data_IF_178598805226
#
_entry.id   IF_178598805226
#
_cell.length_a   1.000
_cell.length_b   1.000
_cell.length_c   1.000
_cell.angle_alpha   90.00
_cell.angle_beta   90.00
_cell.angle_gamma   90.00
#
_symmetry.space_group_name_H-M   'P 1'
#
loop_
_entity.id
_entity.type
_entity.pdbx_description
1 polymer ?
#
# COMPACT_ATOMS: atom_id res chain seq x y z
N UNK A 1 -35.68 13.10 34.77
CA UNK A 1 -34.66 12.36 35.26
C UNK A 1 -33.57 13.02 34.89
N UNK A 2 -33.36 14.26 35.12
CA UNK A 2 -32.15 15.32 34.11
C UNK A 2 -30.40 14.53 34.36
N UNK A 3 -30.46 14.61 33.07
CA UNK A 3 -28.31 14.57 32.81
C UNK A 3 -27.95 15.32 33.75
N UNK A 4 -26.95 14.45 34.39
CA UNK A 4 -25.62 15.26 34.92
C UNK A 4 -24.84 15.56 33.82
N UNK A 5 -24.40 17.04 33.59
CA UNK A 5 -23.13 16.87 32.81
C UNK A 5 -22.27 16.92 33.69
N UNK A 6 -20.62 16.29 33.11
CA UNK A 6 -20.03 16.15 34.23
C UNK A 6 -18.42 17.09 33.37
N UNK A 7 -18.08 18.66 34.21
CA UNK A 7 -17.33 19.29 33.67
C UNK A 7 -15.60 18.31 34.00
N UNK A 8 -15.10 17.64 33.04
CA UNK A 8 -14.04 17.30 33.30
C UNK A 8 -12.85 17.97 32.90
N UNK A 9 -11.97 19.03 33.94
CA UNK A 9 -11.61 19.96 33.75
C UNK A 9 -10.39 19.55 33.25
N UNK A 10 -9.74 19.60 32.19
CA UNK A 10 -7.92 19.28 31.50
C UNK A 10 -7.32 19.96 31.83
N UNK A 11 -6.39 20.36 33.29
CA UNK A 11 -5.50 20.77 32.82
C UNK A 11 -4.06 20.24 32.00
N UNK A 12 -3.13 20.56 31.50
CA UNK A 12 -2.09 20.19 31.05
C UNK A 12 -0.88 20.18 32.11
N UNK A 13 -0.43 19.01 31.87
CA UNK A 13 0.76 18.06 32.35
C UNK A 13 2.20 19.48 31.99
N UNK A 14 2.35 20.17 32.99
CA UNK A 14 3.67 21.12 32.36
C UNK A 14 4.78 20.16 32.81
N UNK A 15 6.04 20.43 31.90
CA UNK A 15 7.44 19.54 32.26
C UNK A 15 7.29 18.45 31.31
N UNK A 16 6.99 18.37 29.98
CA UNK A 16 8.30 17.05 29.33
C UNK A 16 9.67 17.62 29.37
N UNK A 17 10.22 16.87 30.34
CA UNK A 17 11.67 16.79 30.74
C UNK A 17 12.70 16.17 29.22
N UNK A 18 13.03 17.15 28.76
CA UNK A 18 13.45 16.62 27.79
C UNK A 18 14.67 15.04 27.74
N UNK A 19 14.44 14.32 27.54
CA UNK A 19 15.11 13.09 27.77
C UNK A 19 16.14 12.97 26.45
N UNK A 20 17.37 13.13 26.73
CA UNK A 20 18.41 13.32 25.89
C UNK A 20 18.44 11.76 26.03
N UNK A 21 18.09 10.40 25.47
CA UNK A 21 18.57 9.06 25.41
C UNK A 21 19.75 9.65 24.74
N UNK A 22 21.01 9.01 25.51
CA UNK A 22 22.52 8.85 24.60
C UNK A 22 21.86 7.89 23.31
N UNK A 23 23.07 8.49 22.54
CA UNK A 23 22.89 8.09 21.17
C UNK A 23 23.88 6.74 21.31
N UNK A 24 23.28 5.95 21.19
CA UNK A 24 23.80 4.39 21.78
C UNK A 24 24.31 4.44 19.89
N UNK A 25 25.56 3.98 20.01
CA UNK A 25 26.24 3.90 18.42
C UNK A 25 25.43 2.97 17.67
N UNK A 26 24.91 3.28 16.37
CA UNK A 26 24.13 2.16 15.88
C UNK A 26 25.14 1.25 15.30
N UNK A 27 24.70 0.02 16.06
CA UNK A 27 25.51 -1.28 15.50
C UNK A 27 25.52 -0.98 14.01
N UNK A 28 25.81 -2.21 13.38
CA UNK A 28 26.04 -2.66 11.68
C UNK A 28 25.08 -2.66 11.41
N UNK A 29 24.16 -1.45 10.74
CA UNK A 29 22.68 -1.52 10.53
C UNK A 29 22.52 -3.25 9.75
N UNK A 30 21.67 -3.49 10.39
CA UNK A 30 21.16 -5.31 9.52
C UNK A 30 20.96 -4.81 7.95
N UNK A 31 22.04 -4.93 7.52
CA UNK A 31 21.61 -4.72 6.09
C UNK A 31 21.02 -5.79 5.34
N UNK A 32 19.51 -4.95 4.96
CA UNK A 32 18.21 -5.66 4.70
C UNK A 32 18.42 -6.13 3.31
N UNK A 33 18.42 -7.01 3.05
CA UNK A 33 19.02 -7.45 1.59
C UNK A 33 18.13 -7.27 0.64
N UNK A 34 17.20 -6.70 0.44
CA UNK A 34 16.75 -6.28 -0.55
C UNK A 34 17.24 -4.66 -1.00
N UNK A 35 17.60 -3.80 -0.09
CA UNK A 35 18.00 -2.81 -0.89
C UNK A 35 19.54 -2.82 -1.29
N UNK A 36 20.15 -4.19 -1.76
CA UNK A 36 21.27 -4.47 -2.18
C UNK A 36 20.75 -5.12 -3.70
N UNK A 37 19.14 -5.08 -4.32
CA UNK A 37 18.76 -5.82 -5.17
C UNK A 37 18.87 -5.05 -6.36
N UNK A 38 18.93 -4.61 -7.54
CA UNK A 38 18.48 -3.63 -8.58
C UNK A 38 16.94 -3.84 -8.13
N UNK A 39 16.72 -2.48 -8.90
CA UNK A 39 15.15 -1.80 -9.07
C UNK A 39 14.83 -3.11 -9.63
N UNK A 40 15.19 -3.16 -10.82
CA UNK A 40 14.57 -4.36 -11.81
C UNK A 40 14.18 -5.72 -10.99
N UNK A 41 14.35 -5.96 -10.51
CA UNK A 41 14.60 -7.38 -9.89
C UNK A 41 13.60 -7.47 -8.30
N UNK A 42 13.50 -6.06 -7.87
CA UNK A 42 12.58 -5.66 -6.76
C UNK A 42 10.77 -5.65 -7.60
N UNK A 43 11.02 -5.16 -8.96
CA UNK A 43 9.73 -4.53 -9.46
C UNK A 43 9.26 -6.25 -10.12
N UNK A 44 10.18 -7.36 -10.78
CA UNK A 44 9.77 -8.38 -10.95
C UNK A 44 9.35 -9.23 -10.14
N UNK A 45 9.98 -9.47 -8.81
CA UNK A 45 9.86 -10.31 -7.53
C UNK A 45 7.69 -9.23 -7.41
N UNK A 46 7.61 -8.03 -7.73
CA UNK A 46 6.45 -7.91 -7.07
C UNK A 46 5.45 -7.77 -8.32
N UNK A 47 5.67 -8.10 -9.62
CA UNK A 47 5.05 -8.09 -10.61
C UNK A 47 4.42 -10.10 -10.46
N UNK A 48 5.31 -10.72 -9.54
CA UNK A 48 4.85 -12.38 -9.44
C UNK A 48 4.09 -11.81 -7.98
N UNK A 49 3.95 -11.16 -7.39
CA UNK A 49 3.35 -11.49 -6.18
C UNK A 49 1.51 -10.96 -5.96
N UNK A 50 1.42 -11.58 -5.07
CA UNK A 50 -0.24 -11.40 -5.16
C UNK A 50 -0.13 -10.17 -4.06
N UNK A 51 -2.13 -9.60 -4.36
CA UNK A 51 -2.02 -8.22 -3.55
C UNK A 51 -1.67 -8.63 -1.88
N UNK A 52 -2.02 -9.33 -1.44
CA UNK A 52 -1.80 -9.75 0.27
C UNK A 52 -0.72 -9.87 0.61
N UNK A 53 0.06 -10.10 -0.51
CA UNK A 53 1.89 -10.61 -0.32
C UNK A 53 2.64 -9.04 -0.48
N UNK A 54 2.03 -8.51 -1.38
CA UNK A 54 2.63 -6.72 -1.98
C UNK A 54 2.43 -6.25 -0.79
N UNK A 55 1.08 -5.96 -0.15
CA UNK A 55 0.54 -5.21 1.47
C UNK A 55 1.50 -5.80 2.38
N UNK A 56 1.98 -7.03 2.76
CA UNK A 56 3.12 -7.33 3.61
C UNK A 56 4.33 -7.13 3.40
N UNK A 57 4.91 -7.53 2.16
CA UNK A 57 6.04 -6.76 1.93
C UNK A 57 6.46 -5.01 1.81
N UNK A 58 5.48 -4.11 1.47
CA UNK A 58 5.32 -3.08 1.80
C UNK A 58 5.00 -2.63 3.49
N UNK A 59 4.91 -3.45 3.89
CA UNK A 59 4.82 -3.33 5.70
C UNK A 59 6.03 -3.57 6.39
N UNK A 60 7.12 -4.52 5.84
CA UNK A 60 7.84 -5.06 6.17
C UNK A 60 9.31 -4.07 6.09
N UNK A 61 9.57 -3.60 4.74
CA UNK A 61 10.71 -2.90 4.30
C UNK A 61 10.17 -1.08 3.83
N UNK A 62 11.16 -0.08 4.25
CA UNK A 62 11.04 0.88 3.70
C UNK A 62 10.99 1.18 1.88
N UNK A 63 12.11 0.33 1.93
CA UNK A 63 13.14 0.57 0.35
C UNK A 63 11.83 -0.36 -0.19
N UNK A 64 11.51 -1.30 -0.04
CA UNK A 64 10.19 -2.25 -0.68
C UNK A 64 8.54 -1.13 -0.50
N UNK A 65 8.13 -0.50 0.20
CA UNK A 65 7.20 0.80 -0.07
C UNK A 65 7.53 1.47 -0.84
N UNK A 66 8.42 2.45 -0.96
CA UNK A 66 8.96 3.12 -2.47
C UNK A 66 8.54 2.27 -3.76
N UNK A 67 9.02 1.22 -3.25
CA UNK A 67 9.45 0.95 -5.45
C UNK A 67 7.85 0.42 -5.24
N UNK A 68 6.86 -0.41 -4.28
CA UNK A 68 5.43 -1.00 -4.63
C UNK A 68 4.74 0.66 -4.71
N UNK A 69 4.99 1.90 -4.28
CA UNK A 69 4.18 2.98 -4.31
C UNK A 69 4.17 3.49 -5.63
N UNK A 70 5.25 3.04 -6.10
CA UNK A 70 5.86 3.64 -7.57
C UNK A 70 5.46 2.84 -8.58
N UNK A 71 4.97 1.30 -8.30
CA UNK A 71 4.60 0.13 -9.16
C UNK A 71 3.03 0.51 -9.53
N UNK A 72 3.41 1.17 -11.21
CA UNK A 72 1.83 1.37 -11.59
C UNK A 72 0.38 0.52 -11.66
N UNK A 73 0.62 -0.69 -11.50
CA UNK A 73 -0.62 -1.17 -11.43
C UNK A 73 -0.85 -1.10 -10.22
N UNK A 74 -0.06 -1.45 -8.84
CA UNK A 74 -0.33 -1.10 -7.56
C UNK A 74 -1.00 -0.05 -7.14
N UNK A 75 -0.02 1.30 -7.62
CA UNK A 75 -0.82 2.84 -7.29
C UNK A 75 -2.03 2.87 -7.64
N UNK A 76 -2.26 2.78 -9.08
CA UNK A 76 -3.27 3.02 -10.43
C UNK A 76 -4.80 1.90 -9.05
N UNK A 77 -4.71 0.63 -8.81
CA UNK A 77 -5.72 -0.15 -7.90
C UNK A 77 -5.93 0.55 -6.14
N UNK A 78 -4.55 1.13 -5.93
CA UNK A 78 -4.92 1.71 -4.74
C UNK A 78 -5.54 2.96 -4.97
N UNK A 79 -5.21 3.58 -5.91
CA UNK A 79 -5.76 4.72 -6.03
C UNK A 79 -7.79 4.83 -6.22
N UNK A 80 -8.43 3.87 -7.02
CA UNK A 80 -9.18 3.99 -7.87
C UNK A 80 -10.38 2.96 -7.16
N UNK A 81 -9.82 1.84 -6.38
CA UNK A 81 -10.30 0.40 -5.38
C UNK A 81 -9.95 0.30 -4.39
N UNK A 82 -9.30 1.16 -3.03
CA UNK A 82 -8.64 1.05 -1.83
C UNK A 82 -9.24 -0.30 -1.20
N UNK A 83 -10.97 -0.02 -1.40
CA UNK A 83 -11.89 -1.22 -0.38
C UNK A 83 -11.65 -2.16 -1.12
N UNK A 84 -11.12 -2.54 -2.67
CA UNK A 84 -10.79 -3.93 -2.72
C UNK A 84 -9.66 -4.46 -2.40
N UNK A 85 -8.57 -3.69 -2.30
CA UNK A 85 -7.54 -4.20 -1.91
C UNK A 85 -7.91 -4.64 -0.56
N UNK A 86 -8.40 -3.49 0.73
CA UNK A 86 -8.66 -3.95 1.90
C UNK A 86 -9.72 -5.81 1.55
N UNK A 87 -10.58 -5.62 1.10
CA UNK A 87 -10.92 -6.82 1.13
C UNK A 87 -10.42 -8.09 0.43
N UNK A 88 -9.23 -8.01 -0.36
CA UNK A 88 -8.80 -9.37 -1.10
C UNK A 88 -7.44 -9.28 0.06
N UNK A 89 -6.98 -8.57 1.03
CA UNK A 89 -6.05 -8.68 1.89
C UNK A 89 -6.80 -9.60 3.31
N UNK A 90 -8.12 -9.25 3.30
CA UNK A 90 -9.30 -10.07 4.39
C UNK A 90 -9.38 -11.20 3.80
N UNK A 91 -10.20 -11.71 2.80
CA UNK A 91 -10.04 -12.87 2.34
C UNK A 91 -8.90 -13.45 1.90
N UNK A 92 -7.85 -12.94 2.14
CA UNK A 92 -6.32 -14.08 2.36
C UNK A 92 -6.59 -14.32 0.53
N UNK A 93 -6.78 -13.53 -0.12
CA UNK A 93 -6.84 -13.72 -2.01
C UNK A 93 -5.47 -14.21 -2.31
N UNK A 94 -5.43 -15.57 -3.04
CA UNK A 94 -3.92 -15.72 -3.55
C UNK A 94 -3.68 -16.06 -4.83
N UNK A 95 -4.80 -15.91 -5.63
CA UNK A 95 -5.09 -16.15 -7.14
C UNK A 95 -4.48 -14.76 -7.85
N UNK A 96 -5.40 -13.74 -8.04
CA UNK A 96 -4.56 -12.63 -8.56
C UNK A 96 -3.38 -11.52 -8.45
N UNK A 97 -2.31 -12.02 -8.79
CA UNK A 97 -1.38 -10.84 -8.96
C UNK A 97 -1.29 -9.65 -9.80
N UNK A 98 -1.45 -8.44 -9.23
CA UNK A 98 -1.52 -6.65 -9.27
C UNK A 98 -1.93 -6.83 -10.66
N UNK A 99 -0.82 -7.32 -11.88
CA UNK A 99 -0.83 -6.82 -12.76
C UNK A 99 -1.90 -7.53 -13.72
N UNK A 100 -2.75 -8.84 -13.30
CA UNK A 100 -3.41 -9.43 -13.52
C UNK A 100 -4.70 -8.80 -13.59
N UNK A 101 -4.90 -8.36 -12.38
CA UNK A 101 -6.30 -7.14 -12.34
C UNK A 101 -6.33 -6.25 -12.64
N UNK A 102 -4.90 -5.62 -12.72
CA UNK A 102 -5.28 -4.19 -13.73
C UNK A 102 -5.31 -4.31 -15.04
N UNK A 103 -4.82 -5.56 -15.90
CA UNK A 103 -5.12 -5.63 -17.29
C UNK A 103 -6.34 -6.22 -17.40
N UNK A 104 -7.29 -6.69 -16.32
CA UNK A 104 -8.31 -6.79 -16.42
C UNK A 104 -9.72 -6.05 -15.99
N UNK A 105 -9.02 -5.21 -15.53
CA UNK A 105 -9.97 -3.20 -14.82
C UNK A 105 -9.73 -2.73 -16.28
N UNK A 106 -8.32 -2.91 -16.75
CA UNK A 106 -8.36 -2.01 -18.33
C UNK A 106 -8.68 -2.46 -19.29
N UNK A 107 -8.96 -4.10 -19.05
CA UNK A 107 -9.90 -4.51 -20.37
C UNK A 107 -11.31 -4.01 -20.76
N UNK A 108 -11.65 -3.65 -21.78
CA UNK A 108 -12.74 -3.36 -22.41
C UNK A 108 -13.81 -4.72 -22.09
N UNK A 109 -13.35 -5.63 -22.24
CA UNK A 109 -14.40 -7.04 -21.95
C UNK A 109 -14.31 -7.68 -20.45
N UNK A 110 -14.76 -8.04 -19.92
CA UNK A 110 -15.02 -8.57 -18.51
C UNK A 110 -14.85 -10.20 -18.87
N UNK A 111 -14.20 -10.99 -18.43
CA UNK A 111 -13.49 -12.40 -18.64
C UNK A 111 -14.88 -13.51 -18.20
N UNK A 112 -16.13 -12.76 -17.30
CA UNK A 112 -16.56 -13.65 -16.45
C UNK A 112 -18.51 -13.48 -17.39
N UNK A 113 -18.26 -12.39 -18.13
CA UNK A 113 -19.52 -11.92 -18.72
C UNK A 113 -19.48 -11.66 -19.94
N UNK A 114 -18.51 -11.79 -20.79
CA UNK A 114 -18.21 -11.10 -22.15
C UNK A 114 -18.74 -10.09 -22.55
N UNK A 115 -19.27 -9.10 -21.35
CA UNK A 115 -19.57 -7.47 -21.74
C UNK A 115 -18.54 -6.93 -21.88
N UNK A 116 -18.65 -5.66 -22.91
CA UNK A 116 -17.99 -4.68 -23.07
C UNK A 116 -18.20 -3.90 -22.03
N UNK A 117 -17.46 -3.37 -21.04
CA UNK A 117 -16.96 -2.38 -20.19
C UNK A 117 -16.89 -1.06 -20.59
N UNK A 118 -18.36 -0.41 -20.88
CA UNK A 118 -18.53 0.42 -21.47
C UNK A 118 -17.88 2.34 -20.49
N UNK A 119 -16.34 2.22 -20.69
CA UNK A 119 -15.53 2.88 -19.61
C UNK A 119 -14.93 4.28 -20.64
N UNK A 120 -16.45 4.58 -20.92
CA UNK A 120 -16.28 6.21 -21.78
C UNK A 120 -16.46 7.20 -20.96
N UNK A 121 -15.38 7.13 -19.79
CA UNK A 121 -15.33 8.65 -19.39
C UNK A 121 -14.11 8.87 -18.04
N UNK A 122 -13.03 7.72 -18.97
CA UNK A 122 -11.73 8.42 -17.42
C UNK A 122 -11.07 8.40 -18.41
N UNK A 123 -10.72 9.29 -18.84
CA UNK A 123 -9.22 9.97 -19.47
C UNK A 123 -8.25 9.61 -18.61
N UNK A 124 -7.36 8.91 -19.24
CA UNK A 124 -6.11 8.30 -18.52
C UNK A 124 -5.11 9.57 -18.83
N UNK A 125 -4.54 9.96 -18.37
CA UNK A 125 -3.34 11.03 -18.64
C UNK A 125 -1.83 9.85 -18.71
N UNK A 126 -1.89 9.71 -20.19
CA UNK A 126 -0.65 9.00 -20.34
C UNK A 126 0.29 9.67 -20.29
N UNK A 127 1.09 9.09 -18.88
CA UNK A 127 2.76 9.61 -19.13
C UNK A 127 3.87 8.82 -19.49
N UNK A 128 3.80 9.04 -20.70
CA UNK A 128 5.29 8.62 -21.35
C UNK A 128 6.04 9.47 -21.41
N UNK A 129 7.66 8.87 -21.53
CA UNK A 129 8.51 9.31 -20.21
C UNK A 129 9.28 10.57 -20.46
#
# INVERSE_FOLDING_TARGET
MPRRKSKVSRRPPKDIESDQRPDLPRGPEPHYTLSRLPLELIHNISSALNIPALCNLRRTCRTAKSVIDTYLPYQWLSAHHPWAIRAMVKAGATYPTCPKIYSSLRSETCSLCNQQLNLASNTFPDTTP
#
